data_IF_826007713980
#
_entry.id   IF_826007713980
#
_cell.length_a   1.000
_cell.length_b   1.000
_cell.length_c   1.000
_cell.angle_alpha   90.00
_cell.angle_beta   90.00
_cell.angle_gamma   90.00
#
_symmetry.space_group_name_H-M   'P 1'
#
loop_
_entity.id
_entity.type
_entity.pdbx_description
1 polymer ?
#
# COMPACT_ATOMS: atom_id res chain seq x y z
N UNK A 1 -29.92 4.38 26.13
CA UNK A 1 -29.60 3.10 25.27
C UNK A 1 -28.91 3.70 24.38
N UNK A 2 -28.02 3.06 24.21
CA UNK A 2 -26.72 4.32 23.76
C UNK A 2 -25.70 3.55 22.48
N UNK A 3 -25.43 2.00 22.31
CA UNK A 3 -24.48 2.16 21.24
C UNK A 3 -24.83 0.60 20.68
N UNK A 4 -25.46 1.14 19.47
CA UNK A 4 -25.66 -0.50 18.02
C UNK A 4 -24.53 -0.42 16.94
N UNK A 5 -24.85 -1.86 16.91
CA UNK A 5 -23.67 -1.95 15.75
C UNK A 5 -24.74 -3.01 15.26
N UNK A 6 -24.37 -2.96 13.48
CA UNK A 6 -25.64 -3.25 12.54
C UNK A 6 -26.61 -3.58 13.37
N UNK A 7 -27.45 -2.46 13.55
CA UNK A 7 -28.89 -2.57 14.56
C UNK A 7 -29.10 -3.43 15.48
N UNK A 8 -28.18 -3.96 16.07
CA UNK A 8 -28.01 -4.63 17.44
C UNK A 8 -27.70 -4.46 18.44
N UNK A 9 -28.15 -3.63 19.26
CA UNK A 9 -27.98 -3.25 20.81
C UNK A 9 -26.54 -3.96 21.34
N UNK A 10 -25.86 -2.92 21.94
CA UNK A 10 -24.80 -3.52 22.75
C UNK A 10 -25.10 -2.92 24.58
N UNK A 11 -25.51 -3.87 25.29
CA UNK A 11 -25.88 -3.74 26.62
C UNK A 11 -24.46 -4.02 27.60
N UNK A 12 -23.56 -5.08 26.68
CA UNK A 12 -22.37 -5.28 27.77
C UNK A 12 -21.02 -5.90 27.07
N UNK A 13 -19.65 -5.39 27.34
CA UNK A 13 -19.04 -5.41 26.37
C UNK A 13 -18.56 -7.11 25.90
N UNK A 14 -18.88 -7.91 26.47
CA UNK A 14 -19.17 -9.50 26.09
C UNK A 14 -20.10 -9.45 25.19
N UNK A 15 -20.63 -8.41 24.51
CA UNK A 15 -21.39 -9.03 22.78
C UNK A 15 -21.12 -8.49 21.88
N UNK A 16 -19.50 -8.10 21.88
CA UNK A 16 -18.97 -7.47 21.13
C UNK A 16 -18.21 -9.16 20.63
N UNK A 17 -17.71 -9.04 19.20
CA UNK A 17 -16.93 -10.50 18.91
C UNK A 17 -15.14 -10.69 19.88
N UNK A 18 -15.36 -11.70 20.38
CA UNK A 18 -14.02 -11.95 20.60
C UNK A 18 -12.39 -11.17 20.13
N UNK A 19 -12.73 -11.19 18.56
CA UNK A 19 -11.75 -9.85 17.84
C UNK A 19 -11.62 -8.77 18.26
N UNK A 20 -13.08 -8.36 18.19
CA UNK A 20 -13.37 -7.01 18.40
C UNK A 20 -13.32 -6.06 19.63
N UNK A 21 -13.33 -7.20 20.85
CA UNK A 21 -13.02 -6.96 21.93
C UNK A 21 -11.62 -6.97 22.20
N UNK A 22 -10.74 -7.77 21.74
CA UNK A 22 -9.03 -7.79 21.27
C UNK A 22 -8.30 -6.56 20.99
N UNK A 23 -9.09 -6.21 19.61
CA UNK A 23 -9.20 -4.83 19.31
C UNK A 23 -8.70 -3.78 20.05
N UNK A 24 -10.46 -3.35 20.64
CA UNK A 24 -10.45 -2.32 21.42
C UNK A 24 -9.60 -2.36 22.45
N UNK A 25 -9.07 -3.41 22.94
CA UNK A 25 -8.11 -2.95 24.12
C UNK A 25 -6.52 -2.48 23.60
N UNK A 26 -6.13 -2.60 22.34
CA UNK A 26 -5.54 -1.74 22.14
C UNK A 26 -5.55 -0.19 21.84
N UNK A 27 -6.60 -0.09 21.79
CA UNK A 27 -7.22 1.12 21.53
C UNK A 27 -6.88 1.69 22.97
N UNK A 28 -5.89 2.70 23.42
CA UNK A 28 -6.14 3.75 25.21
C UNK A 28 -7.00 4.26 25.29
N UNK A 29 -8.07 3.65 26.43
CA UNK A 29 -9.11 4.21 26.41
C UNK A 29 -10.54 3.71 26.20
N UNK A 30 -10.13 2.45 24.98
CA UNK A 30 -11.38 2.02 24.46
C UNK A 30 -11.79 1.24 25.02
N UNK A 31 -11.70 0.79 25.92
CA UNK A 31 -12.71 -0.13 27.17
C UNK A 31 -13.09 0.62 28.03
N UNK A 32 -12.84 1.30 28.61
CA UNK A 32 -13.58 2.43 29.35
C UNK A 32 -14.80 2.95 28.51
N UNK A 33 -14.35 3.78 27.60
CA UNK A 33 -15.09 4.49 26.96
C UNK A 33 -15.69 3.52 25.93
N UNK A 34 -16.29 2.29 25.75
CA UNK A 34 -17.30 1.50 25.45
C UNK A 34 -18.30 1.47 26.70
N UNK A 35 -17.75 1.29 27.95
CA UNK A 35 -18.00 0.83 29.40
C UNK A 35 -19.23 1.95 29.78
N UNK A 36 -18.55 3.01 29.37
CA UNK A 36 -19.55 4.86 29.44
C UNK A 36 -20.22 4.63 28.37
N UNK A 37 -20.06 4.16 27.38
CA UNK A 37 -21.10 4.72 26.49
C UNK A 37 -22.50 3.69 26.22
N UNK A 38 -21.96 2.76 26.63
CA UNK A 38 -23.25 1.46 27.37
C UNK A 38 -24.06 2.30 28.36
N UNK A 39 -23.46 2.71 28.62
CA UNK A 39 -24.43 3.39 30.67
C UNK A 39 -25.11 5.18 30.30
N UNK A 40 -24.28 5.01 29.12
CA UNK A 40 -25.32 6.87 28.89
C UNK A 40 -26.07 6.82 28.75
N UNK A 41 -27.09 7.55 29.26
CA UNK A 41 -28.84 7.36 29.16
C UNK A 41 -29.24 8.65 27.40
N UNK A 42 -28.27 9.48 27.47
CA UNK A 42 -28.13 10.61 26.59
C UNK A 42 -27.69 10.84 25.21
N UNK A 43 -27.18 9.51 24.68
CA UNK A 43 -26.16 9.86 23.46
C UNK A 43 -26.54 8.23 23.04
N UNK A 44 -26.67 8.77 21.71
CA UNK A 44 -26.95 6.89 20.71
C UNK A 44 -25.92 6.99 19.39
N UNK A 45 -24.83 6.18 19.86
CA UNK A 45 -23.67 5.57 18.75
C UNK A 45 -24.41 4.51 17.51
N UNK A 46 -24.58 4.32 16.74
CA UNK A 46 -24.81 3.56 15.39
C UNK A 46 -23.55 3.46 14.55
N UNK A 47 -23.24 2.16 14.34
CA UNK A 47 -21.88 1.66 13.99
C UNK A 47 -22.71 0.72 12.93
N UNK A 48 -22.33 0.88 12.04
CA UNK A 48 -22.69 -0.61 10.78
C UNK A 48 -21.81 -2.20 10.82
N UNK A 49 -20.70 -1.63 11.48
CA UNK A 49 -20.23 -2.93 12.00
C UNK A 49 -18.73 -2.87 13.32
N UNK A 50 -18.72 -3.57 13.27
CA UNK A 50 -17.36 -3.55 15.14
C UNK A 50 -16.39 -2.61 14.16
N UNK A 51 -15.69 -3.26 12.67
CA UNK A 51 -14.68 -2.32 12.34
C UNK A 51 -14.85 -0.69 12.39
N UNK A 52 -15.91 -0.28 11.89
CA UNK A 52 -16.61 0.83 11.83
C UNK A 52 -16.69 1.79 13.54
N UNK A 53 -16.67 0.60 14.44
CA UNK A 53 -17.19 0.92 16.07
C UNK A 53 -15.53 1.46 16.21
N UNK A 54 -14.39 0.53 16.20
CA UNK A 54 -13.24 0.90 16.30
C UNK A 54 -12.54 1.77 15.89
N UNK A 55 -12.61 1.96 14.36
CA UNK A 55 -11.90 3.61 13.87
C UNK A 55 -12.66 4.65 14.19
N UNK A 56 -14.01 4.50 14.69
CA UNK A 56 -14.22 6.15 14.99
C UNK A 56 -14.24 6.37 17.00
N UNK A 57 -14.00 5.29 17.81
CA UNK A 57 -14.13 5.11 19.19
C UNK A 57 -12.10 5.60 18.73
N UNK A 58 -11.49 5.09 18.40
CA UNK A 58 -9.85 5.35 18.09
C UNK A 58 -9.69 7.30 17.68
N UNK A 59 -10.48 7.43 16.40
CA UNK A 59 -10.73 8.83 16.22
C UNK A 59 -11.07 10.03 16.73
N UNK A 60 -12.23 9.27 17.58
CA UNK A 60 -12.95 10.11 18.71
C UNK A 60 -12.20 10.15 19.82
N UNK A 61 -11.34 9.63 20.58
CA UNK A 61 -10.99 9.57 21.99
C UNK A 61 -9.02 10.42 21.92
N UNK A 62 -8.48 10.09 20.63
CA UNK A 62 -7.36 10.61 19.89
C UNK A 62 -7.11 11.46 18.53
N UNK A 63 -8.14 11.99 17.85
CA UNK A 63 -8.24 12.66 16.80
C UNK A 63 -7.38 11.84 15.73
N UNK A 64 -7.12 10.38 15.72
CA UNK A 64 -6.43 10.03 14.75
C UNK A 64 -7.00 8.71 14.51
N UNK A 65 -6.54 7.93 13.53
CA UNK A 65 -7.53 6.59 13.20
C UNK A 65 -6.29 5.62 13.52
N UNK A 66 -4.94 5.88 14.01
CA UNK A 66 -3.66 5.18 14.10
C UNK A 66 -3.42 4.70 15.59
N UNK A 67 -3.59 3.74 15.97
CA UNK A 67 -3.46 3.44 18.02
C UNK A 67 -1.83 3.21 17.71
N UNK A 68 -1.39 3.59 18.63
CA UNK A 68 0.35 3.43 18.97
C UNK A 68 0.03 2.74 19.52
N UNK A 69 0.91 1.56 19.64
CA UNK A 69 1.48 0.45 20.97
C UNK A 69 3.15 0.58 21.00
N UNK A 70 2.96 1.45 22.66
CA UNK A 70 4.43 1.92 22.54
C UNK A 70 5.32 0.76 22.43
N UNK A 71 5.24 -0.16 23.35
CA UNK A 71 6.46 -1.06 23.57
C UNK A 71 6.96 -2.03 21.93
N UNK A 72 6.08 -2.02 21.23
CA UNK A 72 5.78 -2.32 19.90
C UNK A 72 6.92 -1.31 19.03
N UNK A 73 6.77 -0.34 19.48
CA UNK A 73 6.72 1.25 18.61
C UNK A 73 5.94 0.79 16.91
N UNK A 74 4.94 0.44 17.15
CA UNK A 74 3.79 0.32 16.07
C UNK A 74 2.91 1.15 16.14
N UNK A 75 2.96 1.99 15.11
CA UNK A 75 1.76 2.70 14.79
C UNK A 75 0.42 1.79 13.65
N UNK A 76 -0.55 1.55 13.85
CA UNK A 76 -1.59 0.71 13.35
C UNK A 76 -3.03 0.79 13.27
N UNK A 77 -3.77 0.94 12.73
CA UNK A 77 -5.54 1.32 12.30
C UNK A 77 -5.84 0.01 13.22
N UNK A 78 -6.87 0.23 14.09
CA UNK A 78 -7.26 -0.54 14.61
C UNK A 78 -8.27 -1.39 13.69
N UNK A 79 -8.52 -0.92 12.80
CA UNK A 79 -9.73 -2.14 11.33
C UNK A 79 -8.10 -3.14 10.89
N UNK A 80 -7.30 -2.74 10.45
CA UNK A 80 -5.67 -3.56 10.30
C UNK A 80 -5.73 -4.78 11.44
N UNK A 81 -5.96 -4.31 12.81
CA UNK A 81 -5.80 -5.12 13.27
C UNK A 81 -6.88 -6.09 13.62
N UNK A 82 -7.90 -5.96 13.25
CA UNK A 82 -9.08 -6.83 13.21
C UNK A 82 -9.01 -7.81 11.97
N UNK A 83 -8.19 -7.50 11.28
CA UNK A 83 -7.29 -8.74 9.87
C UNK A 83 -6.70 -9.85 10.20
N UNK A 84 -6.40 -9.49 11.52
CA UNK A 84 -5.06 -10.20 12.86
C UNK A 84 -5.82 -11.45 12.86
N UNK A 85 -5.18 -13.11 13.48
CA UNK A 85 -6.08 -14.16 14.10
C UNK A 85 -6.16 -13.92 15.76
N UNK A 86 -7.22 -14.34 16.51
CA UNK A 86 -6.82 -13.84 17.91
C UNK A 86 -6.03 -14.52 18.49
N UNK A 87 -5.35 -15.70 18.17
CA UNK A 87 -4.00 -15.81 18.34
C UNK A 87 -2.84 -15.07 18.36
N UNK A 88 -2.24 -14.03 17.19
CA UNK A 88 -1.96 -13.31 16.83
C UNK A 88 -1.92 -11.91 17.79
N UNK A 89 -3.30 -11.67 17.58
CA UNK A 89 -3.35 -10.55 18.59
C UNK A 89 -2.88 -10.93 19.89
N UNK A 90 -3.13 -12.14 20.80
CA UNK A 90 -2.80 -12.66 21.66
C UNK A 90 -1.32 -11.92 22.09
N UNK A 91 -0.25 -12.70 21.05
CA UNK A 91 1.02 -12.42 20.85
C UNK A 91 1.31 -10.87 20.69
N UNK A 92 1.02 -10.11 20.09
CA UNK A 92 0.94 -8.61 19.99
C UNK A 92 0.45 -8.10 21.71
N UNK A 93 -0.87 -8.86 22.49
CA UNK A 93 -0.76 -8.50 23.95
C UNK A 93 0.30 -8.51 24.51
N UNK A 94 1.02 -10.18 24.69
CA UNK A 94 2.16 -10.20 25.37
C UNK A 94 3.32 -9.06 25.33
N UNK A 95 3.79 -8.95 23.63
CA UNK A 95 4.86 -8.25 23.64
C UNK A 95 4.36 -6.65 24.48
N UNK A 96 2.98 -6.76 23.99
CA UNK A 96 3.31 -5.08 24.54
C UNK A 96 2.95 -4.61 25.74
N UNK A 97 2.43 -5.74 26.95
CA UNK A 97 2.52 -6.23 28.15
C UNK A 97 4.27 -6.34 28.37
N UNK A 98 5.30 -6.52 27.85
CA UNK A 98 7.04 -6.83 27.67
C UNK A 98 7.06 -7.93 27.90
N UNK A 99 6.27 -8.79 27.58
CA UNK A 99 7.23 -9.95 27.53
C UNK A 99 8.17 -10.37 26.20
N UNK A 100 9.48 -10.66 27.02
CA UNK A 100 10.42 -10.67 25.92
C UNK A 100 11.01 -12.21 25.26
N UNK A 101 10.04 -12.88 26.02
CA UNK A 101 10.26 -14.48 25.56
C UNK A 101 10.59 -14.85 24.12
N UNK A 102 11.77 -15.41 23.76
CA UNK A 102 12.29 -16.13 22.75
C UNK A 102 11.22 -16.39 21.74
N UNK A 103 10.41 -17.47 21.95
CA UNK A 103 8.93 -17.69 21.19
C UNK A 103 7.79 -16.88 20.77
N UNK A 104 8.09 -15.33 21.93
CA UNK A 104 6.71 -14.22 21.76
C UNK A 104 7.16 -13.54 20.36
N UNK A 105 9.25 -13.35 20.48
CA UNK A 105 9.57 -12.51 19.91
C UNK A 105 9.60 -13.10 18.08
N UNK A 106 10.14 -14.53 18.39
CA UNK A 106 9.95 -15.18 16.79
C UNK A 106 8.61 -14.93 16.20
N UNK A 107 7.52 -15.25 17.39
CA UNK A 107 6.16 -15.50 16.37
C UNK A 107 5.84 -13.79 16.04
N UNK A 108 6.27 -12.91 16.89
CA UNK A 108 6.24 -11.87 16.67
C UNK A 108 6.91 -11.22 15.29
N UNK A 109 7.87 -11.12 15.17
CA UNK A 109 8.83 -11.38 13.68
C UNK A 109 7.52 -11.82 12.77
N UNK A 110 7.61 -13.32 12.54
CA UNK A 110 6.59 -14.20 11.53
C UNK A 110 5.05 -12.96 11.17
N UNK A 111 4.38 -12.58 12.71
CA UNK A 111 3.08 -11.88 12.24
C UNK A 111 3.35 -10.20 11.26
N UNK A 112 4.58 -9.89 12.34
CA UNK A 112 4.98 -8.70 11.37
C UNK A 112 5.12 -8.09 9.68
N UNK A 113 5.90 -9.69 9.65
CA UNK A 113 6.12 -10.13 7.84
C UNK A 113 4.69 -10.25 7.42
N UNK A 114 4.23 -11.33 7.83
CA UNK A 114 3.03 -12.23 7.16
C UNK A 114 1.83 -10.73 6.93
N UNK A 115 1.99 -9.61 7.76
CA UNK A 115 0.85 -8.70 7.87
C UNK A 115 1.20 -7.56 7.68
N UNK A 116 2.56 -7.21 6.49
CA UNK A 116 3.09 -6.09 6.22
C UNK A 116 2.84 -5.06 7.66
N UNK A 117 3.46 -5.32 8.78
CA UNK A 117 3.22 -4.48 9.81
C UNK A 117 5.26 -4.17 10.41
N UNK A 118 4.67 -2.52 10.26
CA UNK A 118 6.26 -1.96 10.39
C UNK A 118 6.50 -0.67 11.61
N UNK A 119 7.67 -1.09 12.40
CA UNK A 119 7.78 -0.43 13.14
C UNK A 119 8.16 0.95 12.85
N UNK A 120 7.99 1.68 14.16
CA UNK A 120 9.00 3.61 13.98
C UNK A 120 10.52 2.99 13.12
N UNK A 121 11.31 1.95 13.67
CA UNK A 121 12.51 1.99 13.40
C UNK A 121 12.32 1.06 11.58
N UNK A 122 11.55 0.51 11.29
CA UNK A 122 11.51 -0.06 9.88
C UNK A 122 11.00 1.09 9.11
N UNK A 123 10.04 2.29 9.47
CA UNK A 123 9.58 3.44 8.75
C UNK A 123 10.65 4.24 8.79
N UNK A 124 11.80 4.25 9.68
CA UNK A 124 12.59 5.10 9.75
C UNK A 124 13.63 4.70 8.25
N UNK A 125 13.85 3.63 7.53
CA UNK A 125 14.55 3.02 6.64
C UNK A 125 13.92 4.32 5.37
N UNK A 126 12.94 4.72 5.51
CA UNK A 126 12.61 5.71 4.50
C UNK A 126 13.22 7.31 4.84
N UNK A 127 13.43 7.36 5.72
CA UNK A 127 14.13 8.88 6.25
C UNK A 127 15.40 8.62 5.89
N UNK A 128 16.19 7.56 6.16
CA UNK A 128 17.25 7.07 6.06
C UNK A 128 17.74 7.48 4.55
N UNK A 129 17.14 6.77 3.68
CA UNK A 129 17.50 7.03 2.09
C UNK A 129 17.30 8.62 2.04
N UNK A 130 16.49 9.29 2.07
CA UNK A 130 16.13 10.83 1.80
C UNK A 130 17.33 11.53 2.21
N UNK A 131 18.13 11.17 3.68
CA UNK A 131 19.35 11.57 3.48
C UNK A 131 20.75 11.03 3.25
N UNK A 132 20.77 9.63 2.72
CA UNK A 132 21.77 9.64 1.86
C UNK A 132 22.12 9.86 0.33
N UNK A 133 20.38 10.57 0.22
CA UNK A 133 19.99 11.31 -1.28
C UNK A 133 19.78 12.61 -1.30
N UNK A 134 20.62 13.19 0.14
CA UNK A 134 20.99 14.17 0.16
C UNK A 134 19.83 15.08 -0.28
N UNK A 135 18.80 15.15 -0.12
CA UNK A 135 17.03 15.60 0.16
C UNK A 135 16.22 15.36 0.96
N UNK A 136 16.90 15.15 2.26
CA UNK A 136 15.85 15.27 3.52
C UNK A 136 15.31 16.58 3.97
N UNK A 137 15.77 17.59 3.68
CA UNK A 137 15.33 19.15 3.95
C UNK A 137 14.85 19.57 2.66
N UNK A 138 14.47 18.60 2.11
CA UNK A 138 12.91 19.03 1.07
C UNK A 138 11.78 19.06 1.34
N UNK A 139 11.03 20.44 0.84
CA UNK A 139 9.92 20.67 1.26
C UNK A 139 8.62 19.51 1.61
N UNK A 140 8.65 18.87 0.31
CA UNK A 140 7.84 17.69 -0.22
C UNK A 140 7.31 16.71 1.15
N UNK A 141 8.55 17.00 2.22
CA UNK A 141 8.99 16.05 3.11
C UNK A 141 8.41 16.48 4.48
N UNK A 142 7.92 17.73 4.72
CA UNK A 142 7.89 18.45 5.73
C UNK A 142 6.78 17.96 6.45
N UNK A 143 5.90 17.07 6.26
CA UNK A 143 5.00 16.16 6.74
C UNK A 143 4.91 15.10 6.32
N UNK A 144 4.92 13.46 6.38
CA UNK A 144 4.48 12.64 6.32
C UNK A 144 3.19 11.92 6.95
N UNK A 145 2.14 11.55 6.21
CA UNK A 145 1.44 10.36 6.66
C UNK A 145 1.95 8.85 6.67
N UNK A 146 0.79 8.08 6.86
CA UNK A 146 1.40 6.71 7.43
C UNK A 146 1.61 6.26 5.56
N UNK A 147 0.57 6.65 5.02
CA UNK A 147 0.77 5.54 3.34
C UNK A 147 2.03 6.57 2.79
N UNK A 148 2.75 7.66 2.96
CA UNK A 148 3.65 8.17 2.24
C UNK A 148 4.92 7.84 3.03
N UNK A 149 5.03 7.93 4.12
CA UNK A 149 5.96 6.63 5.28
C UNK A 149 6.26 5.27 4.40
N UNK A 150 5.27 4.75 4.65
CA UNK A 150 5.20 3.43 4.14
C UNK A 150 5.67 2.96 2.42
N UNK A 151 5.33 4.00 1.39
CA UNK A 151 5.63 4.45 0.25
C UNK A 151 7.44 4.62 0.51
N UNK A 152 7.62 5.40 1.08
CA UNK A 152 9.52 5.87 1.51
C UNK A 152 10.20 4.35 1.53
N UNK A 153 9.74 3.85 3.17
CA UNK A 153 9.82 2.87 3.37
C UNK A 153 10.01 1.64 2.01
N UNK A 154 9.32 1.65 1.34
CA UNK A 154 9.08 0.31 0.34
C UNK A 154 10.37 0.66 -0.59
N UNK A 155 9.77 2.10 -0.97
CA UNK A 155 11.27 2.18 -2.06
C UNK A 155 12.89 2.17 -1.34
N UNK A 156 13.01 2.43 0.22
CA UNK A 156 14.05 2.05 1.02
C UNK A 156 14.40 0.07 0.47
N UNK A 157 13.17 -0.14 1.01
CA UNK A 157 13.45 -1.70 0.71
C UNK A 157 13.78 -2.17 -0.86
N UNK A 158 13.74 -1.65 -1.88
CA UNK A 158 13.40 -1.81 -2.87
C UNK A 158 15.09 -2.36 -3.36
N UNK A 159 15.85 -2.77 -4.04
CA UNK A 159 16.89 -2.87 -4.95
C UNK A 159 16.75 -2.09 -5.97
N UNK A 160 17.79 -0.89 -5.87
CA UNK A 160 17.81 -0.69 -7.09
C UNK A 160 18.36 -1.00 -8.48
N UNK A 161 17.99 -0.83 -9.53
CA UNK A 161 18.64 -1.41 -10.83
C UNK A 161 19.85 -1.43 -11.05
N UNK A 162 20.62 -2.57 -11.06
CA UNK A 162 21.26 -3.06 -11.54
C UNK A 162 22.85 -1.56 -11.75
N UNK A 163 22.23 -1.23 -12.55
CA UNK A 163 23.28 -0.32 -13.89
C UNK A 163 23.19 1.26 -12.44
N UNK A 164 22.47 0.78 -11.56
CA UNK A 164 22.20 2.65 -10.71
C UNK A 164 22.97 2.83 -9.72
N UNK A 165 24.49 3.44 -10.05
CA UNK A 165 25.23 3.64 -9.38
C UNK A 165 24.76 5.06 -8.33
N UNK A 166 25.36 5.45 -7.10
CA UNK A 166 24.68 6.49 -6.04
C UNK A 166 25.05 7.90 -6.49
N UNK A 167 25.66 7.96 -7.83
CA UNK A 167 25.52 9.23 -8.40
C UNK A 167 24.14 9.28 -9.52
N UNK A 168 23.93 8.39 -10.23
CA UNK A 168 22.72 8.12 -10.95
C UNK A 168 21.39 8.30 -9.59
N UNK A 169 21.59 7.57 -8.19
CA UNK A 169 20.23 7.92 -7.93
C UNK A 169 20.03 9.51 -7.05
N UNK A 170 21.50 9.88 -6.66
CA UNK A 170 21.48 11.47 -6.50
C UNK A 170 20.97 12.17 -7.53
N UNK A 171 21.10 12.12 -8.54
CA UNK A 171 20.57 12.55 -9.82
C UNK A 171 19.02 12.51 -9.98
N UNK A 172 18.53 11.20 -9.73
CA UNK A 172 17.24 11.15 -9.77
C UNK A 172 16.32 11.47 -8.90
N UNK A 173 17.08 11.66 -7.61
CA UNK A 173 16.28 12.10 -6.70
C UNK A 173 16.22 13.79 -6.52
N UNK A 174 17.44 14.29 -7.14
CA UNK A 174 17.11 15.69 -7.50
C UNK A 174 15.75 16.00 -8.53
N UNK A 175 15.88 15.30 -9.51
CA UNK A 175 15.26 15.17 -10.85
C UNK A 175 13.72 14.92 -9.90
N UNK A 176 13.11 14.18 -9.48
CA UNK A 176 12.30 13.91 -8.38
C UNK A 176 11.20 14.79 -7.50
N UNK A 177 12.27 15.71 -6.47
CA UNK A 177 12.11 16.67 -6.12
C UNK A 177 11.56 17.97 -6.68
N UNK A 178 11.65 18.03 -8.32
CA UNK A 178 11.30 19.35 -8.85
C UNK A 178 10.08 19.23 -9.49
N UNK A 179 9.91 17.78 -9.85
CA UNK A 179 8.63 17.44 -10.46
C UNK A 179 7.81 17.23 -9.27
N UNK A 180 7.89 16.58 -8.35
CA UNK A 180 6.75 16.23 -7.08
C UNK A 180 6.43 17.16 -6.59
N UNK A 181 5.44 17.40 -5.86
CA UNK A 181 4.26 17.70 -5.39
C UNK A 181 3.85 16.91 -3.91
N UNK A 182 4.00 15.81 -4.06
CA UNK A 182 3.94 14.49 -2.46
C UNK A 182 4.84 13.45 -2.47
N UNK A 183 5.06 13.46 -1.54
CA UNK A 183 5.96 12.37 -1.12
C UNK A 183 6.17 10.76 -2.47
N UNK A 184 4.55 10.84 -2.63
CA UNK A 184 4.52 9.53 -3.13
C UNK A 184 4.57 9.80 -4.86
N UNK A 185 4.75 11.30 -5.23
CA UNK A 185 4.94 11.66 -6.28
C UNK A 185 6.07 11.53 -6.32
N UNK A 186 7.00 11.98 -5.73
CA UNK A 186 8.69 11.91 -5.14
C UNK A 186 9.17 10.35 -5.68
N UNK A 187 8.93 8.99 -5.13
CA UNK A 187 8.84 7.66 -5.07
C UNK A 187 8.48 7.55 -6.50
N UNK A 188 7.51 7.94 -7.56
CA UNK A 188 7.30 7.29 -8.70
C UNK A 188 8.42 8.00 -9.41
N UNK A 189 8.57 9.33 -9.65
CA UNK A 189 9.48 9.93 -10.56
C UNK A 189 11.24 9.40 -10.32
N UNK A 190 11.51 9.29 -9.12
CA UNK A 190 12.52 9.01 -8.94
C UNK A 190 13.35 7.37 -9.60
N UNK A 191 11.65 6.34 -9.76
CA UNK A 191 11.73 5.32 -10.41
C UNK A 191 11.47 5.59 -12.01
N UNK A 192 10.96 6.46 -12.52
CA UNK A 192 10.66 6.83 -13.42
C UNK A 192 11.81 7.37 -14.16
N UNK A 193 12.66 8.12 -13.27
CA UNK A 193 14.19 8.61 -14.21
C UNK A 193 15.24 7.54 -13.97
N UNK A 194 15.00 6.54 -12.95
CA UNK A 194 16.02 5.56 -13.26
C UNK A 194 15.52 4.71 -14.45
N UNK A 195 14.12 4.23 -14.37
CA UNK A 195 14.00 3.30 -15.47
C UNK A 195 14.29 3.93 -16.85
N UNK A 196 13.98 5.76 -17.50
CA UNK A 196 14.24 6.29 -18.32
C UNK A 196 15.46 6.29 -19.08
N UNK A 197 16.33 6.62 -18.07
CA UNK A 197 17.72 6.56 -18.28
C UNK A 197 18.51 5.35 -18.28
N UNK A 198 17.89 4.28 -18.16
CA UNK A 198 18.92 3.17 -18.20
C UNK A 198 19.99 2.84 -19.24
N UNK A 199 19.60 3.50 -20.11
CA UNK A 199 20.73 2.97 -21.15
C UNK A 199 21.56 4.29 -21.50
N UNK A 200 21.62 5.33 -21.23
CA UNK A 200 22.13 6.43 -21.35
C UNK A 200 23.21 7.44 -20.45
N UNK A 201 24.30 7.29 -21.16
CA UNK A 201 25.72 7.39 -20.06
C UNK A 201 25.64 8.78 -19.73
N UNK A 202 25.77 9.68 -20.85
CA UNK A 202 25.66 11.02 -20.41
C UNK A 202 24.91 11.85 -19.09
N UNK A 203 25.45 12.25 -18.75
CA UNK A 203 24.50 12.73 -17.77
C UNK A 203 23.81 14.16 -18.34
N UNK A 204 24.06 14.68 -18.64
CA UNK A 204 23.08 16.28 -19.12
C UNK A 204 21.96 15.43 -20.29
N UNK A 205 22.14 14.28 -20.81
CA UNK A 205 21.22 13.87 -21.83
C UNK A 205 20.14 13.29 -21.33
N UNK A 206 20.47 12.34 -19.84
CA UNK A 206 19.70 11.43 -18.96
C UNK A 206 18.53 13.05 -18.69
N UNK A 207 18.95 13.79 -18.09
CA UNK A 207 18.04 14.88 -17.18
C UNK A 207 17.23 15.48 -18.43
N UNK A 208 17.45 16.07 -19.63
CA UNK A 208 16.87 15.99 -20.64
C UNK A 208 16.42 15.21 -21.52
N UNK A 209 16.18 13.81 -21.20
CA UNK A 209 15.43 12.85 -21.71
C UNK A 209 14.08 12.39 -20.99
N UNK A 210 14.86 12.40 -19.56
CA UNK A 210 13.81 12.07 -19.10
C UNK A 210 12.47 13.54 -18.68
N UNK A 211 13.13 14.58 -18.66
CA UNK A 211 12.53 15.75 -18.58
C UNK A 211 11.09 15.80 -20.17
N UNK A 212 12.01 15.95 -21.38
CA UNK A 212 11.04 15.67 -22.40
C UNK A 212 10.21 14.26 -22.73
N UNK A 213 10.18 13.03 -22.06
CA UNK A 213 9.83 12.12 -21.81
C UNK A 213 8.48 12.28 -20.65
N UNK A 214 8.61 13.15 -19.70
CA UNK A 214 7.65 13.62 -19.24
C UNK A 214 6.56 14.51 -19.73
N UNK A 215 7.23 15.46 -20.41
CA UNK A 215 6.38 16.47 -20.79
C UNK A 215 5.79 16.20 -22.02
N UNK A 216 5.78 15.08 -22.76
CA UNK A 216 5.33 14.25 -23.71
C UNK A 216 4.37 13.40 -22.88
N UNK A 217 4.55 12.93 -22.17
CA UNK A 217 3.45 12.03 -21.46
C UNK A 217 2.53 11.91 -20.58
N UNK A 218 2.59 13.50 -20.12
CA UNK A 218 1.85 13.86 -19.07
C UNK A 218 0.70 14.13 -19.41
N UNK A 219 0.28 15.17 -20.77
CA UNK A 219 -1.15 15.55 -21.37
C UNK A 219 -1.78 14.39 -21.32
N UNK A 220 -0.97 13.35 -22.06
CA UNK A 220 -1.53 12.25 -22.67
C UNK A 220 -2.14 10.87 -21.93
N UNK A 221 -1.98 11.44 -20.48
CA UNK A 221 -2.23 10.37 -19.78
C UNK A 221 -3.46 10.84 -18.98
N UNK A 222 -4.11 11.87 -18.72
CA UNK A 222 -5.32 12.78 -17.75
C UNK A 222 -6.48 11.61 -18.38
N UNK A 223 -6.36 10.86 -19.75
CA UNK A 223 -7.49 9.73 -19.51
C UNK A 223 -7.20 8.41 -18.86
N UNK A 224 -5.90 8.42 -18.18
CA UNK A 224 -5.84 7.13 -17.47
C UNK A 224 -6.21 7.39 -15.58
N UNK A 225 -7.21 8.72 -15.78
CA UNK A 225 -7.11 8.99 -14.43
C UNK A 225 -8.82 8.16 -13.76
N UNK A 226 -9.49 8.03 -14.54
CA UNK A 226 -10.44 7.61 -14.63
C UNK A 226 -11.21 6.54 -13.95
N UNK A 227 -11.53 6.03 -12.84
CA UNK A 227 -11.18 4.89 -12.54
C UNK A 227 -12.61 4.24 -11.59
N UNK A 228 -12.96 3.00 -11.06
CA UNK A 228 -14.27 2.58 -10.22
C UNK A 228 -13.91 3.15 -9.05
N UNK A 229 -15.30 3.34 -8.65
CA UNK A 229 -15.37 3.98 -7.09
C UNK A 229 -16.12 2.90 -6.46
N UNK A 230 -15.67 2.36 -4.92
CA UNK A 230 -16.53 1.73 -4.32
C UNK A 230 -16.21 2.46 -2.92
N UNK A 231 -17.93 1.84 -1.96
CA UNK A 231 -17.89 2.54 -0.90
C UNK A 231 -16.78 1.22 0.22
N UNK A 232 -16.28 2.21 1.59
CA UNK A 232 -15.43 1.54 2.38
C UNK A 232 -14.50 0.64 2.02
N UNK A 233 -14.17 -0.21 2.46
CA UNK A 233 -13.31 -1.51 2.36
C UNK A 233 -13.64 -2.39 2.02
N UNK A 234 -13.55 -2.99 0.37
CA UNK A 234 -14.46 -3.77 -0.48
C UNK A 234 -13.56 -4.96 -0.24
N UNK A 235 -14.61 -6.33 -0.18
CA UNK A 235 -14.06 -7.54 -0.33
C UNK A 235 -13.40 -7.84 -2.24
N UNK A 236 -12.61 -9.11 -2.02
CA UNK A 236 -12.20 -9.54 -3.37
C UNK A 236 -12.93 -9.63 -4.05
N UNK A 237 -14.52 -10.33 -4.16
CA UNK A 237 -15.54 -10.35 -5.27
C UNK A 237 -15.91 -9.29 -5.34
N UNK A 238 -15.91 -8.15 -4.62
CA UNK A 238 -16.79 -6.43 -4.72
C UNK A 238 -15.81 -5.93 -5.60
N UNK A 239 -14.43 -5.94 -5.50
CA UNK A 239 -13.64 -5.56 -6.49
C UNK A 239 -12.97 -6.22 -8.10
N UNK A 240 -13.79 -7.19 -7.95
CA UNK A 240 -13.74 -8.40 -8.89
C UNK A 240 -15.39 -7.68 -9.74
N UNK A 241 -16.18 -7.91 -9.08
CA UNK A 241 -17.09 -7.38 -9.66
C UNK A 241 -17.72 -5.40 -10.08
N UNK A 242 -16.83 -4.59 -9.36
CA UNK A 242 -16.75 -3.60 -10.13
C UNK A 242 -15.55 -3.43 -11.08
N UNK A 243 -14.51 -4.01 -10.97
CA UNK A 243 -13.61 -4.39 -12.01
C UNK A 243 -14.50 -4.69 -13.27
N UNK A 244 -14.74 -6.44 -13.24
CA UNK A 244 -15.67 -6.36 -14.51
C UNK A 244 -16.57 -5.68 -15.11
N UNK A 245 -18.35 -4.81 -14.73
CA UNK A 245 -18.65 -3.89 -14.78
C UNK A 245 -18.27 -2.89 -15.19
N UNK A 246 -17.16 -2.07 -14.73
CA UNK A 246 -16.13 -1.23 -15.45
C UNK A 246 -15.49 -1.20 -16.93
N UNK A 247 -14.54 -2.65 -17.01
CA UNK A 247 -14.82 -3.06 -18.50
C UNK A 247 -15.66 -3.17 -19.41
N UNK A 248 -16.60 -3.93 -18.39
CA UNK A 248 -18.10 -4.03 -19.92
C UNK A 248 -18.80 -2.77 -20.25
N UNK A 249 -18.67 -1.66 -19.56
CA UNK A 249 -18.91 -0.47 -19.93
C UNK A 249 -17.43 -0.04 -21.23
N UNK A 250 -16.78 -0.68 -21.16
CA UNK A 250 -15.84 -0.08 -22.31
C UNK A 250 -14.99 0.86 -21.62
N UNK A 251 -14.82 0.71 -20.27
CA UNK A 251 -13.89 2.20 -19.77
C UNK A 251 -12.70 0.93 -19.28
N UNK A 252 -11.43 1.73 -19.20
CA UNK A 252 -10.42 1.41 -18.67
C UNK A 252 -9.90 1.40 -17.21
N UNK A 253 -9.23 0.50 -16.15
CA UNK A 253 -8.55 0.70 -15.00
C UNK A 253 -7.87 1.21 -15.26
N UNK A 254 -7.17 2.86 -15.11
CA UNK A 254 -6.48 3.23 -14.70
C UNK A 254 -5.01 3.55 -13.39
N UNK A 255 -4.69 4.96 -13.15
CA UNK A 255 -3.74 4.78 -12.37
C UNK A 255 -4.04 5.81 -10.87
N UNK A 256 -3.55 5.44 -9.94
CA UNK A 256 -4.29 6.33 -8.67
C UNK A 256 -3.85 8.17 -9.02
N UNK A 257 -2.65 8.31 -9.64
CA UNK A 257 -1.97 9.90 -10.32
C UNK A 257 -1.00 9.41 -11.65
N UNK A 258 -0.59 10.66 -11.70
CA UNK A 258 -0.23 11.09 -13.28
C UNK A 258 1.38 10.67 -13.23
N UNK A 259 2.26 10.30 -12.26
CA UNK A 259 2.93 10.31 -11.75
C UNK A 259 3.58 8.57 -11.80
N UNK A 260 2.65 8.21 -11.24
CA UNK A 260 2.48 6.29 -10.99
C UNK A 260 2.77 6.12 -12.71
N UNK A 261 1.50 6.60 -13.36
CA UNK A 261 1.45 6.12 -15.05
C UNK A 261 2.80 6.23 -15.75
N UNK A 262 3.53 7.46 -15.46
CA UNK A 262 4.30 7.70 -15.96
C UNK A 262 5.47 6.80 -15.88
N UNK A 263 6.00 6.38 -14.13
CA UNK A 263 6.25 5.51 -14.08
C UNK A 263 5.90 4.52 -14.71
N UNK A 264 5.07 3.49 -14.47
CA UNK A 264 4.68 2.79 -15.29
C UNK A 264 4.69 2.45 -16.85
N UNK A 265 4.65 3.20 -17.22
CA UNK A 265 4.39 3.27 -19.10
C UNK A 265 6.46 3.01 -19.14
N UNK A 266 6.84 4.20 -18.73
CA UNK A 266 8.81 3.61 -18.79
C UNK A 266 8.90 2.87 -18.30
N UNK A 267 8.21 2.07 -17.13
CA UNK A 267 9.30 0.68 -16.68
C UNK A 267 8.95 -0.50 -17.77
N UNK A 268 7.55 -0.40 -18.17
CA UNK A 268 7.61 -1.92 -18.68
C UNK A 268 7.12 -1.49 -20.37
N UNK A 269 7.20 -0.81 -20.43
CA UNK A 269 7.08 -0.72 -22.02
C UNK A 269 8.71 0.04 -22.63
N UNK A 270 8.98 -0.11 -23.97
CA UNK A 270 10.23 0.47 -24.66
C UNK A 270 10.11 1.92 -24.58
N UNK A 271 9.08 2.94 -24.33
CA UNK A 271 8.95 4.03 -24.55
C UNK A 271 10.34 4.84 -23.52
N UNK A 272 11.25 5.44 -24.01
CA UNK A 272 11.99 6.25 -23.24
C UNK A 272 12.19 7.65 -23.36
N UNK A 273 10.92 8.08 -24.08
CA UNK A 273 11.16 9.81 -24.67
C UNK A 273 11.06 9.80 -26.23
N UNK A 274 11.94 8.94 -26.51
CA UNK A 274 11.84 8.93 -28.17
C UNK A 274 10.31 8.72 -28.47
N UNK A 275 10.88 9.45 -30.24
CA UNK A 275 9.28 9.11 -31.10
C UNK A 275 8.29 10.17 -30.76
N UNK A 276 8.20 10.95 -30.09
CA UNK A 276 7.82 11.84 -29.83
C UNK A 276 5.98 12.11 -29.45
N UNK A 277 4.86 12.96 -30.04
CA UNK A 277 3.89 12.04 -29.18
C UNK A 277 2.87 10.88 -29.87
N UNK A 278 3.14 10.53 -30.73
CA UNK A 278 2.33 9.27 -31.18
C UNK A 278 3.18 7.77 -30.29
N UNK A 279 4.39 7.79 -30.18
CA UNK A 279 5.01 6.78 -29.74
C UNK A 279 4.66 6.56 -28.33
N UNK A 280 5.28 7.74 -27.77
CA UNK A 280 3.66 7.95 -26.18
C UNK A 280 2.89 7.31 -26.08
N UNK A 281 1.34 7.95 -27.13
CA UNK A 281 0.14 7.67 -27.11
C UNK A 281 0.36 5.64 -27.66
N UNK A 282 0.79 5.40 -28.54
CA UNK A 282 1.04 3.85 -28.92
C UNK A 282 1.43 2.83 -27.90
N UNK A 283 2.61 3.75 -26.72
CA UNK A 283 3.25 2.84 -25.51
C UNK A 283 1.91 2.97 -24.53
N UNK A 284 1.25 4.16 -24.54
CA UNK A 284 -0.04 4.19 -23.61
C UNK A 284 -1.05 2.74 -23.47
N UNK A 285 -1.62 3.19 -25.18
CA UNK A 285 -2.78 2.58 -25.78
C UNK A 285 -2.44 0.91 -25.37
N UNK A 286 -0.97 0.29 -26.01
CA UNK A 286 -0.65 -0.72 -25.79
C UNK A 286 -0.67 -1.65 -24.56
N UNK A 287 0.04 -0.64 -23.26
CA UNK A 287 0.37 -0.92 -21.93
C UNK A 287 -1.14 -1.13 -21.04
N UNK A 288 -2.20 -0.74 -21.75
CA UNK A 288 -3.53 -0.16 -20.84
C UNK A 288 -4.41 -1.30 -21.26
N UNK A 289 -4.01 -1.39 -22.66
CA UNK A 289 -4.49 -2.49 -23.38
C UNK A 289 -4.08 -4.31 -23.10
N UNK A 290 -2.84 -4.32 -22.67
CA UNK A 290 -2.85 -5.83 -22.08
C UNK A 290 -2.90 -5.88 -20.86
N UNK A 291 -2.81 -4.20 -20.04
CA UNK A 291 -3.36 -4.65 -18.58
C UNK A 291 -5.05 -5.16 -18.62
N UNK A 292 -5.84 -4.14 -19.46
CA UNK A 292 -7.38 -4.40 -19.29
C UNK A 292 -7.41 -5.86 -19.75
N UNK A 293 -6.89 -6.33 -20.76
CA UNK A 293 -7.18 -8.08 -21.04
C UNK A 293 -6.71 -8.77 -19.98
N UNK A 294 -5.59 -8.62 -18.79
CA UNK A 294 -5.74 -9.18 -17.74
C UNK A 294 -6.30 -9.01 -16.54
N UNK A 295 -6.70 -8.17 -16.39
CA UNK A 295 -7.73 -7.59 -15.53
C UNK A 295 -9.20 -8.68 -15.67
N UNK A 296 -9.97 -8.43 -17.58
CA UNK A 296 -10.69 -9.22 -17.29
C UNK A 296 -10.44 -10.68 -17.11
N UNK A 297 -9.43 -11.35 -17.40
CA UNK A 297 -9.43 -13.15 -17.59
C UNK A 297 -8.89 -13.36 -15.97
N UNK A 298 -8.73 -12.73 -15.41
CA UNK A 298 -7.66 -12.95 -14.27
C UNK A 298 -8.77 -12.45 -13.02
N UNK A 299 -8.84 -12.93 -11.58
CA UNK A 299 -9.64 -12.44 -10.30
C UNK A 299 -8.53 -12.47 -9.26
N UNK A 300 -9.01 -11.50 -8.46
CA UNK A 300 -8.18 -11.23 -7.16
C UNK A 300 -8.23 -12.22 -6.07
N UNK A 301 -7.01 -12.66 -6.32
CA UNK A 301 -7.01 -13.82 -4.51
C UNK A 301 -7.03 -13.27 -3.59
N UNK A 302 -6.80 -12.01 -2.87
CA UNK A 302 -6.74 -11.78 -1.22
C UNK A 302 -6.47 -10.35 -2.06
N UNK A 303 -7.00 -9.67 -0.68
CA UNK A 303 -7.07 -8.14 -0.59
C UNK A 303 -5.90 -8.22 0.90
N UNK A 304 -5.17 -7.67 1.23
CA UNK A 304 -4.32 -7.19 1.86
C UNK A 304 -4.51 -6.04 2.11
N UNK A 305 -4.77 -5.26 3.59
CA UNK A 305 -5.32 -4.39 4.27
C UNK A 305 -3.56 -3.57 4.58
N UNK A 306 -3.43 -2.22 4.18
CA UNK A 306 -2.05 -1.98 4.24
C UNK A 306 -2.38 -0.85 6.51
N UNK A 307 -1.28 -0.73 6.51
CA UNK A 307 -0.89 -0.73 8.04
C UNK A 307 -1.79 0.51 8.24
N UNK A 308 -2.56 1.18 7.68
CA UNK A 308 -3.12 2.98 7.75
C UNK A 308 -4.40 2.36 7.98
N UNK A 309 -4.89 1.29 7.73
CA UNK A 309 -6.37 0.59 7.33
C UNK A 309 -7.14 1.08 6.33
N UNK A 310 -6.86 1.92 5.75
CA UNK A 310 -7.72 2.35 4.52
C UNK A 310 -7.48 2.08 2.83
N UNK A 311 -6.23 1.71 2.49
CA UNK A 311 -5.43 1.07 1.77
C UNK A 311 -5.55 -0.11 1.37
N UNK A 312 -6.01 -0.54 0.83
CA UNK A 312 -6.13 -2.01 0.38
C UNK A 312 -5.73 -2.77 -0.91
N UNK A 313 -4.77 -3.87 -1.39
CA UNK A 313 -3.98 -4.25 -2.46
C UNK A 313 -4.84 -5.41 -2.96
N UNK A 314 -4.84 -5.86 -3.85
CA UNK A 314 -5.62 -6.70 -4.45
C UNK A 314 -4.39 -7.68 -5.54
N UNK A 315 -3.58 -8.76 -5.41
CA UNK A 315 -2.74 -9.29 -6.42
C UNK A 315 -3.52 -10.33 -7.04
N UNK A 316 -3.78 -9.95 -8.68
CA UNK A 316 -3.34 -10.94 -9.15
C UNK A 316 -2.09 -11.68 -10.59
N UNK A 317 -2.00 -12.53 -10.53
CA UNK A 317 -1.40 -13.34 -10.85
C UNK A 317 -1.43 -14.96 -12.27
N UNK A 318 -0.98 -15.17 -13.22
CA UNK A 318 -0.69 -16.09 -13.75
C UNK A 318 0.41 -16.51 -13.84
N UNK A 319 1.16 -17.04 -14.74
CA UNK A 319 2.62 -18.08 -15.06
C UNK A 319 3.42 -16.61 -15.85
N UNK A 320 2.90 -15.90 -16.52
CA UNK A 320 3.53 -14.87 -17.18
C UNK A 320 3.31 -13.33 -16.87
N UNK A 321 2.10 -13.03 -16.20
CA UNK A 321 2.42 -11.60 -15.63
C UNK A 321 1.72 -11.55 -14.14
N UNK A 322 1.61 -10.27 -14.02
CA UNK A 322 1.13 -9.64 -12.47
C UNK A 322 0.54 -8.89 -12.89
N UNK A 323 -0.47 -8.43 -11.76
CA UNK A 323 -1.42 -6.93 -11.66
C UNK A 323 -1.39 -7.14 -9.79
N UNK A 324 -0.98 -5.66 -9.70
CA UNK A 324 -1.27 -5.04 -8.41
C UNK A 324 -2.64 -4.02 -8.69
N UNK A 325 -3.65 -4.58 -7.81
CA UNK A 325 -4.95 -3.56 -7.70
C UNK A 325 -4.53 -2.51 -6.49
N UNK A 326 -4.93 -1.36 -6.32
CA UNK A 326 -4.99 -0.46 -5.46
C UNK A 326 -6.14 -0.07 -5.22
N UNK A 327 -7.10 -0.10 -3.37
CA UNK A 327 -8.09 0.70 -2.94
C UNK A 327 -7.51 1.53 -2.12
N UNK A 328 -7.77 2.81 -2.51
CA UNK A 328 -7.09 4.22 -1.91
C UNK A 328 -8.68 5.29 -1.51
N UNK A 329 -9.14 5.52 -1.06
CA UNK A 329 -9.82 6.69 -0.61
C UNK A 329 -11.70 6.01 -1.16
N UNK A 330 -11.55 4.91 -1.23
CA UNK A 330 -12.64 4.16 -2.32
C UNK A 330 -12.67 4.21 -3.96
N UNK A 331 -11.57 4.52 -4.42
CA UNK A 331 -10.69 4.59 -5.86
C UNK A 331 -10.40 3.08 -6.34
N UNK A 332 -10.38 1.92 -7.13
CA UNK A 332 -9.74 1.20 -7.58
C UNK A 332 -9.13 1.49 -8.66
N UNK A 333 -7.67 1.35 -8.75
CA UNK A 333 -6.54 1.99 -9.62
C UNK A 333 -5.83 0.31 -9.81
N UNK A 334 -4.88 0.66 -10.84
CA UNK A 334 -3.81 -0.14 -11.04
C UNK A 334 -2.56 0.64 -10.61
N UNK A 335 -2.08 -0.14 -9.60
CA UNK A 335 -0.79 0.14 -9.18
C UNK A 335 0.53 -0.71 -9.61
N UNK A 336 0.80 -1.68 -10.02
CA UNK A 336 1.47 -2.33 -10.85
C UNK A 336 1.08 -2.99 -11.65
N UNK A 337 1.67 -3.55 -13.19
CA UNK A 337 1.68 -4.43 -14.31
C UNK A 337 2.49 -4.53 -15.04
N UNK A 338 2.72 -6.34 -15.20
CA UNK A 338 4.07 -6.22 -15.74
C UNK A 338 4.65 -7.99 -15.62
N UNK A 339 5.34 -8.41 -15.95
CA UNK A 339 5.83 -9.28 -15.57
C UNK A 339 5.88 -10.42 -14.33
N UNK A 340 5.29 -11.47 -14.01
CA UNK A 340 5.13 -12.04 -12.67
C UNK A 340 6.65 -12.26 -12.42
N UNK A 341 7.06 -11.93 -10.81
CA UNK A 341 7.91 -12.48 -10.34
C UNK A 341 8.27 -13.98 -10.40
N UNK A 342 9.70 -14.58 -10.71
CA UNK A 342 10.05 -15.73 -10.54
C UNK A 342 9.57 -16.28 -9.19
N UNK A 343 8.84 -17.13 -9.17
CA UNK A 343 8.91 -18.24 -7.97
C UNK A 343 9.83 -18.57 -7.69
N UNK A 344 9.75 -18.66 -6.29
CA UNK A 344 11.39 -18.82 -5.50
C UNK A 344 11.54 -20.43 -5.72
N UNK A 345 12.32 -21.14 -6.57
CA UNK A 345 11.89 -22.54 -6.91
C UNK A 345 12.36 -23.09 -5.64
N UNK A 346 11.17 -23.79 -5.11
CA UNK A 346 11.32 -24.86 -3.85
C UNK A 346 12.68 -26.10 -4.53
N UNK A 347 14.05 -25.94 -4.23
CA UNK A 347 15.10 -26.69 -4.22
C UNK A 347 14.57 -28.13 -3.49
N UNK A 348 13.71 -28.80 -4.20
CA UNK A 348 13.66 -30.09 -3.35
C UNK A 348 15.06 -30.51 -3.03
N UNK A 349 15.22 -30.93 -2.28
CA UNK A 349 16.40 -31.93 -1.69
C UNK A 349 16.08 -33.10 -2.22
N UNK A 350 16.54 -33.46 -2.97
CA UNK A 350 16.93 -35.01 -3.52
C UNK A 350 18.27 -35.67 -3.06
N UNK A 351 17.65 -35.88 -1.57
CA UNK A 351 18.14 -36.49 -0.91
C UNK A 351 17.81 -37.77 -0.33
N UNK A 352 17.90 -38.86 -0.86
CA UNK A 352 17.54 -40.57 -0.27
C UNK A 352 16.73 -41.62 -1.21
N UNK A 353 17.99 -42.00 -2.04
CA UNK A 353 17.95 -43.76 -2.50
C UNK A 353 19.18 -44.23 -2.84
N UNK A 354 19.99 -44.56 -1.80
CA UNK A 354 21.22 -45.28 -2.75
C UNK A 354 21.42 -46.20 -0.64
N UNK A 355 20.65 -46.98 -0.69
CA UNK A 355 20.93 -48.02 0.63
C UNK A 355 20.90 -49.31 -0.30
N UNK A 356 22.38 -50.08 -0.99
CA UNK A 356 22.35 -51.15 -0.83
C UNK A 356 23.81 -51.47 -1.51
#
# INVERSE_FOLDING_TARGET
MSVSIAGRLISMPTMLSTLGRQCLAFIDGGTQWLAWAIQSPGVRYDFPDESSLLDEVQQGLHGSRLALLPQLELRVSPVKLMTLSPPDLGTLAQAEARDTGSVVKAQLQRIFRDNALYTASDLAAGRSLLTQLKIDGAGVFQSLDMEESLALRQLAADAPPDNATPALQQEAAAFAIEQARTPLEFCDYYRFYLACTSTIAAVDERAHAAASALQTLLPQLFTTLDCPQVQGLPSPNEVERSVAEWLARGRQIGFARLSLAAQQIVQHTRYRGDGGDQAAGDAIRLYLQSAQAFLAANRPSRGVLGQDGSSCVFTMQNDALAALLQVNGGIISLRDFGAAPASPTTSQDTDAEATQ
#
